data_IF_043722067458
#
_entry.id   IF_043722067458
#
_cell.length_a   1.000
_cell.length_b   1.000
_cell.length_c   1.000
_cell.angle_alpha   90.00
_cell.angle_beta   90.00
_cell.angle_gamma   90.00
#
_symmetry.space_group_name_H-M   'P 1'
#
loop_
_entity.id
_entity.type
_entity.pdbx_description
1 polymer ?
#
# COMPACT_ATOMS: atom_id res chain seq x y z
N UNK A 1 -8.43 -17.66 0.10
CA UNK A 1 -8.20 -16.14 0.43
C UNK A 1 -7.95 -16.12 2.04
N UNK A 2 -7.35 -14.68 2.13
CA UNK A 2 -7.81 -14.26 3.69
C UNK A 2 -8.28 -12.78 3.33
N UNK A 3 -9.44 -12.82 4.62
CA UNK A 3 -10.28 -11.47 4.73
C UNK A 3 -9.93 -10.96 5.51
N UNK A 4 -10.25 -9.03 5.29
CA UNK A 4 -8.70 -8.76 5.83
C UNK A 4 -10.34 -7.25 6.52
N UNK A 5 -10.27 -6.84 7.91
CA UNK A 5 -10.82 -5.42 7.80
C UNK A 5 -10.21 -5.07 9.67
N UNK A 6 -10.65 -3.90 8.92
CA UNK A 6 -10.07 -2.83 10.91
C UNK A 6 -10.42 -3.27 11.90
N UNK A 7 -9.86 -3.64 12.82
CA UNK A 7 -10.49 -3.57 13.99
C UNK A 7 -10.15 -2.41 14.86
N UNK A 8 -8.51 -2.16 14.82
CA UNK A 8 -8.52 -0.25 15.28
C UNK A 8 -7.77 0.04 14.91
N UNK A 9 -8.27 1.83 14.57
CA UNK A 9 -7.30 3.01 14.06
C UNK A 9 -6.45 3.47 14.61
N UNK A 10 -6.39 2.99 16.04
CA UNK A 10 -5.29 4.04 16.86
C UNK A 10 -6.42 4.40 18.44
N UNK A 11 -7.29 4.78 18.60
CA UNK A 11 -8.22 5.01 19.62
C UNK A 11 -9.45 3.81 19.82
N UNK A 12 -9.93 3.18 19.28
CA UNK A 12 -11.48 2.68 19.63
C UNK A 12 -11.47 1.63 18.40
N UNK A 13 -12.71 0.29 19.17
CA UNK A 13 -12.79 -0.65 18.08
C UNK A 13 -13.73 0.53 17.00
N UNK A 14 -13.18 -0.39 15.74
CA UNK A 14 -13.87 -0.03 14.43
C UNK A 14 -15.16 -0.41 14.40
N UNK A 15 -16.02 0.77 14.14
CA UNK A 15 -17.82 0.63 13.75
C UNK A 15 -17.57 0.33 12.45
N UNK A 16 -18.85 -0.01 12.03
CA UNK A 16 -19.03 -0.59 10.46
C UNK A 16 -18.56 0.12 9.34
N UNK A 17 -19.15 1.34 9.27
CA UNK A 17 -18.96 2.68 8.89
C UNK A 17 -17.39 3.40 8.91
N UNK A 18 -16.87 3.35 10.24
CA UNK A 18 -15.19 3.51 9.67
C UNK A 18 -14.64 2.46 9.38
N UNK A 19 -14.75 1.10 9.36
CA UNK A 19 -14.16 -0.03 8.94
C UNK A 19 -14.41 0.18 7.07
N UNK A 20 -15.91 -0.04 6.45
CA UNK A 20 -15.61 0.40 5.12
C UNK A 20 -15.03 1.44 4.79
N UNK A 21 -15.14 2.61 5.41
CA UNK A 21 -13.72 3.73 4.96
C UNK A 21 -12.51 3.27 5.13
N UNK A 22 -12.08 2.74 5.61
CA UNK A 22 -10.75 2.26 5.24
C UNK A 22 -10.56 1.37 4.72
N UNK A 23 -11.28 0.19 4.52
CA UNK A 23 -11.17 -0.73 3.48
C UNK A 23 -11.45 -0.38 2.16
N UNK A 24 -12.08 1.02 2.02
CA UNK A 24 -12.13 2.01 0.83
C UNK A 24 -11.05 2.43 0.51
N UNK A 25 -10.58 3.13 1.34
CA UNK A 25 -9.28 3.96 1.24
C UNK A 25 -7.94 2.71 1.02
N UNK A 26 -8.10 1.65 1.77
CA UNK A 26 -7.07 0.54 1.35
C UNK A 26 -6.58 -0.05 -0.21
N UNK A 27 -8.52 -0.38 -1.12
CA UNK A 27 -8.36 -0.44 -2.24
C UNK A 27 -8.20 0.45 -3.11
N UNK A 28 -8.22 2.07 -2.63
CA UNK A 28 -7.92 3.12 -3.78
C UNK A 28 -6.49 2.57 -3.88
N UNK A 29 -5.61 2.98 -2.60
CA UNK A 29 -3.86 2.52 -2.64
C UNK A 29 -3.74 1.59 -3.32
N UNK A 30 -4.43 0.29 -3.18
CA UNK A 30 -3.81 -0.69 -3.92
C UNK A 30 -3.97 -0.45 -5.78
N UNK A 31 -5.24 0.57 -5.54
CA UNK A 31 -6.09 0.79 -6.87
C UNK A 31 -4.33 1.53 -7.61
N UNK A 32 -3.95 2.67 -7.16
CA UNK A 32 -2.38 3.66 -6.99
C UNK A 32 -1.44 3.00 -7.03
N UNK A 33 -1.39 2.16 -6.94
CA UNK A 33 -0.08 1.17 -6.57
C UNK A 33 -0.08 0.40 -7.88
N UNK A 34 -1.15 -0.15 -8.49
CA UNK A 34 -1.43 -0.84 -9.59
C UNK A 34 -0.90 -0.05 -10.86
N UNK A 35 -1.26 1.24 -10.77
CA UNK A 35 -1.57 2.05 -12.12
C UNK A 35 -0.01 2.87 -11.85
N UNK A 36 0.43 3.14 -10.85
CA UNK A 36 1.88 3.93 -10.70
C UNK A 36 3.03 2.75 -11.43
N UNK A 37 3.11 1.56 -10.70
CA UNK A 37 3.80 0.45 -10.91
C UNK A 37 3.99 0.27 -12.52
N UNK A 38 2.49 0.28 -13.00
CA UNK A 38 2.45 -0.10 -14.45
C UNK A 38 3.41 1.31 -15.19
N UNK A 39 3.10 2.15 -14.37
CA UNK A 39 3.51 3.41 -15.18
C UNK A 39 5.51 4.15 -15.09
N UNK A 40 5.53 3.33 -13.94
CA UNK A 40 6.98 3.32 -13.42
C UNK A 40 7.62 1.79 -14.47
N UNK A 41 7.15 0.93 -14.38
CA UNK A 41 7.98 -0.04 -15.22
C UNK A 41 8.07 -0.19 -17.10
N UNK A 42 6.56 0.69 -17.43
CA UNK A 42 6.67 1.09 -18.81
C UNK A 42 7.45 2.19 -19.24
N UNK A 43 7.80 3.07 -18.30
CA UNK A 43 9.24 3.95 -18.15
C UNK A 43 10.67 3.51 -17.78
N UNK A 44 10.77 2.46 -17.30
CA UNK A 44 12.31 1.92 -17.15
C UNK A 44 13.03 0.92 -18.17
N UNK A 45 12.04 0.53 -19.34
CA UNK A 45 12.23 -0.20 -20.00
C UNK A 45 12.62 -1.61 -19.80
N UNK A 46 14.32 -1.40 -18.97
CA UNK A 46 15.14 -2.63 -18.50
C UNK A 46 15.45 -2.76 -17.55
N UNK A 47 16.12 -3.47 -16.65
CA UNK A 47 16.96 -3.83 -15.42
C UNK A 47 16.57 -3.74 -14.38
N UNK A 48 15.13 -3.86 -13.99
CA UNK A 48 13.77 -3.88 -12.94
C UNK A 48 13.86 -5.08 -12.16
N UNK A 49 13.79 -5.47 -10.92
CA UNK A 49 12.88 -6.02 -10.55
C UNK A 49 11.97 -6.82 -11.27
N UNK A 50 11.48 -8.53 -10.65
CA UNK A 50 9.93 -9.16 -11.18
C UNK A 50 9.11 -8.64 -10.12
N UNK A 51 8.50 -7.40 -10.15
CA UNK A 51 7.60 -6.77 -8.74
C UNK A 51 6.14 -6.53 -9.26
N UNK A 52 5.25 -6.85 -8.73
CA UNK A 52 3.48 -7.16 -8.90
C UNK A 52 2.81 -6.97 -7.56
N UNK A 53 1.93 -6.04 -7.51
CA UNK A 53 0.98 -5.45 -6.85
C UNK A 53 -0.13 -6.83 -6.15
N UNK A 54 -0.32 -7.03 -5.09
CA UNK A 54 -1.03 -8.41 -4.28
C UNK A 54 -2.68 -8.03 -6.15
N UNK A 55 -3.03 -8.78 -5.44
CA UNK A 55 -4.06 -9.02 -6.69
C UNK A 55 -5.25 -9.34 -5.16
N UNK A 56 -6.38 -8.17 -5.28
CA UNK A 56 -7.31 -7.93 -3.97
C UNK A 56 -8.75 -8.17 -4.83
N UNK A 57 -9.93 -8.38 -3.48
CA UNK A 57 -10.93 -8.08 -4.14
C UNK A 57 -12.07 -7.27 -3.09
N UNK A 58 -13.01 -6.89 -3.36
CA UNK A 58 -13.64 -5.93 -2.62
C UNK A 58 -15.07 -7.10 -1.89
N UNK A 59 -14.94 -7.71 -0.63
CA UNK A 59 -16.38 -8.21 -0.48
C UNK A 59 -17.08 -7.55 0.60
N UNK A 60 -18.30 -7.89 0.32
CA UNK A 60 -19.52 -7.71 1.42
C UNK A 60 -20.06 -9.15 1.84
N UNK A 61 -20.02 -9.30 3.40
CA UNK A 61 -20.75 -10.21 4.03
C UNK A 61 -22.12 -10.63 3.60
N UNK A 62 -22.96 -11.33 3.30
CA UNK A 62 -24.25 -11.89 2.96
C UNK A 62 -24.40 -12.41 4.16
N UNK A 63 -25.09 -11.44 5.10
CA UNK A 63 -26.09 -12.53 6.09
C UNK A 63 -27.46 -12.52 5.90
N UNK A 64 -27.75 -14.03 5.83
CA UNK A 64 -28.70 -14.55 4.72
C UNK A 64 -29.99 -14.48 6.45
N UNK A 65 -30.55 -15.65 7.11
CA UNK A 65 -31.03 -15.86 7.95
C UNK A 65 -30.29 -15.93 9.37
N UNK A 66 -29.51 -15.56 9.55
CA UNK A 66 -28.53 -15.49 10.49
C UNK A 66 -27.64 -14.84 11.09
N UNK A 67 -26.54 -14.66 11.79
CA UNK A 67 -25.92 -13.63 12.37
C UNK A 67 -24.81 -13.54 11.87
N UNK A 68 -24.19 -12.42 11.74
CA UNK A 68 -23.02 -12.32 11.39
C UNK A 68 -21.91 -12.72 11.90
N UNK A 69 -20.94 -13.09 10.62
CA UNK A 69 -19.59 -14.14 11.37
C UNK A 69 -18.73 -13.60 12.31
N UNK A 70 -18.52 -14.26 13.53
CA UNK A 70 -17.76 -13.65 14.04
C UNK A 70 -15.95 -13.34 13.97
N UNK A 71 -15.92 -13.34 12.87
CA UNK A 71 -15.08 -12.94 12.44
C UNK A 71 -15.15 -11.39 12.08
N UNK A 72 -16.49 -10.64 11.54
CA UNK A 72 -16.68 -9.63 11.72
C UNK A 72 -16.62 -8.89 13.00
N UNK A 73 -16.99 -9.54 14.16
CA UNK A 73 -17.38 -8.74 15.65
C UNK A 73 -18.13 -8.10 15.47
N UNK A 74 -19.10 -7.71 14.81
CA UNK A 74 -20.54 -7.20 14.63
C UNK A 74 -21.20 -8.16 15.16
N UNK A 75 -22.30 -7.92 16.28
CA UNK A 75 -23.29 -8.53 16.90
C UNK A 75 -24.64 -8.32 16.54
N UNK A 76 -25.32 -9.62 16.92
CA UNK A 76 -26.77 -9.57 16.00
C UNK A 76 -27.32 -7.91 16.47
N UNK A 77 -27.33 -7.49 17.55
CA UNK A 77 -28.17 -6.22 18.03
C UNK A 77 -27.11 -4.95 17.19
N UNK A 78 -26.12 -5.17 16.97
CA UNK A 78 -25.56 -4.03 16.53
C UNK A 78 -25.93 -4.54 14.76
N UNK A 79 -25.77 -4.88 13.91
CA UNK A 79 -26.39 -5.82 12.82
C UNK A 79 -27.58 -5.08 12.57
N UNK A 80 -28.62 -5.66 12.99
CA UNK A 80 -29.63 -5.21 13.19
C UNK A 80 -30.26 -3.46 13.58
N UNK A 81 -29.49 -2.96 13.84
CA UNK A 81 -29.32 -1.56 14.01
C UNK A 81 -28.91 -0.81 12.49
N UNK A 82 -28.23 -1.54 11.59
CA UNK A 82 -27.55 -0.95 10.90
C UNK A 82 -28.74 -0.72 9.40
N UNK A 83 -28.30 0.27 8.50
CA UNK A 83 -29.06 0.31 7.91
C UNK A 83 -28.59 -0.33 6.20
N UNK A 84 -29.40 -1.40 6.17
CA UNK A 84 -28.57 -2.06 5.41
C UNK A 84 -28.62 -1.64 3.93
N UNK A 85 -29.46 -0.67 3.52
CA UNK A 85 -29.16 0.28 2.28
C UNK A 85 -28.31 0.64 1.89
N UNK A 86 -27.37 0.98 3.36
CA UNK A 86 -25.87 2.02 2.97
C UNK A 86 -24.66 1.23 3.74
N UNK A 87 -25.12 0.48 4.99
CA UNK A 87 -24.21 -0.07 5.60
C UNK A 87 -23.98 -1.58 5.46
N UNK A 88 -22.65 -2.22 5.39
CA UNK A 88 -22.47 -3.54 4.54
C UNK A 88 -21.20 -3.75 5.93
N UNK A 89 -21.27 -5.05 5.80
CA UNK A 89 -20.07 -5.43 6.27
C UNK A 89 -18.87 -6.18 5.19
N UNK A 90 -17.95 -5.28 5.13
CA UNK A 90 -17.11 -5.65 3.97
C UNK A 90 -16.00 -5.08 4.44
N UNK A 91 -15.13 -6.29 3.54
CA UNK A 91 -13.63 -7.21 3.04
C UNK A 91 -12.87 -6.51 2.44
N UNK A 92 -11.53 -7.04 2.75
CA UNK A 92 -10.99 -6.97 1.75
C UNK A 92 -10.50 -8.30 1.63
N UNK A 93 -10.23 -9.11 0.41
CA UNK A 93 -9.94 -9.89 0.13
C UNK A 93 -8.68 -10.27 -0.84
N UNK A 94 -7.58 -10.72 -0.37
CA UNK A 94 -6.20 -11.08 -0.83
C UNK A 94 -6.30 -12.51 -1.24
N UNK A 95 -4.98 -13.22 -2.03
CA UNK A 95 -4.32 -14.65 -1.76
C UNK A 95 -3.79 -14.80 -0.64
N UNK A 96 -4.00 -16.06 -0.40
CA UNK A 96 -3.91 -16.43 1.37
C UNK A 96 -2.33 -16.74 1.12
N UNK A 97 -1.04 -15.26 1.95
CA UNK A 97 0.56 -16.01 1.44
C UNK A 97 0.95 -17.22 2.52
N UNK A 98 1.81 -17.84 2.28
CA UNK A 98 2.90 -19.00 3.07
C UNK A 98 3.04 -17.93 4.66
N UNK A 99 2.20 -18.68 5.44
CA UNK A 99 2.93 -18.09 7.09
C UNK A 99 4.07 -18.58 7.63
N UNK A 100 4.67 -19.62 6.77
CA UNK A 100 5.96 -20.24 6.93
C UNK A 100 7.28 -18.83 6.14
N UNK A 101 6.95 -18.07 5.65
CA UNK A 101 8.17 -17.05 5.31
C UNK A 101 7.56 -15.81 5.51
N UNK A 102 8.87 -15.59 6.19
CA UNK A 102 8.73 -13.98 6.54
C UNK A 102 8.34 -13.25 5.28
N UNK A 103 7.71 -11.98 5.33
CA UNK A 103 7.88 -10.51 4.21
C UNK A 103 9.03 -9.80 4.36
N UNK A 104 10.15 -9.53 3.36
CA UNK A 104 11.05 -8.78 3.07
C UNK A 104 10.49 -7.38 3.25
N UNK A 105 10.77 -6.83 3.82
CA UNK A 105 10.84 -5.36 4.63
C UNK A 105 11.36 -4.17 4.31
N UNK A 106 11.01 -3.61 3.15
CA UNK A 106 12.16 -2.47 2.51
C UNK A 106 12.03 -0.58 2.68
N UNK A 107 10.75 -0.74 3.31
CA UNK A 107 10.29 0.32 4.43
C UNK A 107 9.68 0.52 5.50
N UNK A 108 10.04 1.55 6.46
CA UNK A 108 8.92 1.59 7.19
C UNK A 108 8.09 2.70 7.32
N UNK A 109 6.66 2.75 7.73
CA UNK A 109 6.02 4.43 7.74
C UNK A 109 7.32 5.34 7.74
N UNK A 110 7.81 5.66 8.74
CA UNK A 110 8.63 6.76 8.62
C UNK A 110 9.87 6.63 8.21
N UNK A 111 9.98 5.54 7.75
CA UNK A 111 11.53 4.84 7.56
C UNK A 111 12.01 4.64 6.18
N UNK A 112 13.01 5.19 4.89
CA UNK A 112 13.04 5.40 3.76
C UNK A 112 14.29 4.90 3.29
N UNK A 113 14.96 3.55 3.63
CA UNK A 113 16.20 3.60 3.91
C UNK A 113 16.51 3.73 2.47
N UNK A 114 18.29 3.95 2.15
CA UNK A 114 18.30 3.11 0.87
C UNK A 114 18.64 1.64 0.60
N UNK A 115 18.76 1.12 -0.21
CA UNK A 115 19.50 -0.44 -0.71
C UNK A 115 20.25 -0.41 -1.70
N UNK A 116 21.07 -1.75 -1.45
CA UNK A 116 22.11 -2.41 -2.10
C UNK A 116 21.39 -3.76 -3.17
N UNK A 117 20.35 -3.49 -2.87
CA UNK A 117 19.56 -5.12 -3.48
C UNK A 117 18.74 -5.01 -4.80
N UNK A 118 18.63 -5.42 -5.97
CA UNK A 118 18.16 -5.07 -7.01
C UNK A 118 16.68 -4.88 -6.75
N UNK A 119 16.10 -5.67 -5.81
CA UNK A 119 14.78 -5.42 -5.60
C UNK A 119 14.91 -4.23 -4.81
N UNK A 120 15.29 -3.92 -3.78
CA UNK A 120 15.49 -2.48 -2.75
C UNK A 120 15.69 -1.49 -3.60
N UNK A 121 16.67 -1.25 -4.89
CA UNK A 121 17.07 -0.39 -6.03
C UNK A 121 15.82 0.44 -6.45
N UNK A 122 15.08 -1.11 -7.10
CA UNK A 122 14.04 -0.95 -7.68
C UNK A 122 13.01 -0.35 -6.99
N UNK A 123 12.72 -0.54 -5.87
CA UNK A 123 11.53 -0.29 -5.02
C UNK A 123 11.75 1.45 -4.82
N UNK A 124 13.09 1.53 -4.43
CA UNK A 124 13.47 2.94 -3.74
C UNK A 124 12.98 3.93 -4.85
N UNK A 125 13.78 3.62 -6.37
CA UNK A 125 13.42 4.37 -7.44
C UNK A 125 11.91 4.30 -7.84
N UNK A 126 10.91 3.24 -7.44
CA UNK A 126 9.97 3.73 -7.86
C UNK A 126 9.20 4.53 -6.76
N UNK A 127 9.44 4.58 -5.70
CA UNK A 127 8.63 5.45 -4.93
C UNK A 127 9.53 6.92 -5.23
N UNK A 128 10.40 7.09 -5.61
CA UNK A 128 11.12 8.33 -6.36
C UNK A 128 10.09 8.66 -7.59
N UNK A 129 9.66 8.22 -8.63
CA UNK A 129 9.06 7.92 -9.85
C UNK A 129 7.77 8.29 -9.29
N UNK A 130 6.86 7.63 -8.27
CA UNK A 130 5.53 7.74 -7.83
C UNK A 130 5.87 9.39 -6.90
N UNK A 131 6.52 9.70 -6.06
CA UNK A 131 6.42 10.64 -5.55
C UNK A 131 6.96 12.16 -7.16
N UNK A 132 7.49 12.07 -8.09
CA UNK A 132 7.53 13.29 -9.18
C UNK A 132 6.43 13.04 -10.23
N UNK A 133 5.86 11.51 -10.43
CA UNK A 133 4.45 11.50 -11.04
C UNK A 133 3.00 11.75 -10.68
N UNK A 134 3.21 11.53 -9.44
CA UNK A 134 1.73 11.96 -8.52
C UNK A 134 2.04 14.05 -8.14
N UNK A 135 2.92 14.18 -9.01
CA UNK A 135 3.22 16.08 -8.91
C UNK A 135 3.78 16.61 -7.00
N UNK A 136 4.22 15.66 -6.72
CA UNK A 136 4.91 15.64 -4.92
C UNK A 136 3.70 15.93 -4.05
N UNK A 137 2.67 15.12 -4.75
CA UNK A 137 1.41 14.87 -3.76
C UNK A 137 1.37 14.00 -2.62
N UNK A 138 1.84 13.00 -3.44
CA UNK A 138 2.50 11.17 -2.57
C UNK A 138 3.60 10.84 -2.41
N UNK A 139 3.59 9.88 -1.63
CA UNK A 139 4.60 9.15 -0.79
C UNK A 139 4.43 7.93 -0.85
N UNK A 140 5.02 6.60 -1.27
CA UNK A 140 4.54 5.44 -1.00
C UNK A 140 5.57 5.13 0.32
N UNK A 141 4.86 4.23 1.23
CA UNK A 141 6.14 3.77 2.84
C UNK A 141 5.44 2.30 2.87
N UNK A 142 5.86 1.96 4.18
CA UNK A 142 6.08 0.46 4.51
C UNK A 142 6.12 -0.27 3.47
N UNK A 143 6.81 -0.17 3.09
CA UNK A 143 6.88 -1.38 1.45
C UNK A 143 7.48 -2.21 2.18
N UNK A 144 6.69 -3.46 1.78
CA UNK A 144 6.77 -5.32 1.98
C UNK A 144 6.62 -5.71 0.89
N UNK A 145 7.35 -6.63 0.79
CA UNK A 145 6.96 -8.16 -0.13
C UNK A 145 7.13 -9.25 0.11
N UNK A 146 6.71 -10.12 -0.95
CA UNK A 146 6.65 -11.36 -0.62
C UNK A 146 7.48 -12.50 -1.42
N UNK A 147 8.72 -13.68 -1.57
CA UNK A 147 8.66 -14.49 -2.54
C UNK A 147 7.59 -15.34 -3.01
N UNK A 148 7.17 -15.29 -4.22
CA UNK A 148 6.21 -16.13 -5.00
C UNK A 148 7.03 -16.56 -6.14
N UNK A 149 7.35 -17.84 -6.51
CA UNK A 149 7.35 -18.53 -7.68
C UNK A 149 6.63 -18.43 -9.01
N UNK A 150 6.97 -17.90 -9.87
CA UNK A 150 6.24 -18.45 -11.29
C UNK A 150 6.27 -19.52 -11.74
N UNK A 151 4.90 -20.22 -11.60
CA UNK A 151 4.84 -21.26 -12.92
C UNK A 151 5.24 -21.47 -14.16
N UNK A 152 5.23 -19.83 -14.71
CA UNK A 152 4.76 -20.48 -16.43
C UNK A 152 6.15 -20.16 -16.59
N UNK A 153 6.86 -18.44 -16.00
CA UNK A 153 8.63 -18.32 -16.39
C UNK A 153 9.36 -19.32 -15.96
N UNK A 154 9.34 -19.90 -14.66
CA UNK A 154 10.16 -20.35 -13.74
C UNK A 154 10.99 -19.49 -12.86
N UNK A 155 10.80 -18.32 -13.22
CA UNK A 155 11.33 -17.57 -12.36
C UNK A 155 10.67 -16.86 -11.39
N UNK A 156 11.06 -16.16 -10.29
CA UNK A 156 10.45 -15.61 -8.81
C UNK A 156 10.20 -13.85 -9.07
N UNK A 157 8.84 -13.84 -8.97
CA UNK A 157 7.94 -12.61 -8.34
C UNK A 157 7.95 -12.39 -7.07
N UNK A 158 8.68 -10.77 -6.96
CA UNK A 158 8.19 -9.65 -5.33
C UNK A 158 6.53 -9.38 -5.69
N UNK A 159 5.71 -10.25 -4.78
CA UNK A 159 4.45 -9.67 -4.71
C UNK A 159 4.30 -8.54 -3.37
N UNK A 160 4.08 -6.96 -3.91
CA UNK A 160 4.28 -6.07 -2.63
C UNK A 160 2.69 -6.18 -2.56
N UNK A 161 2.42 -6.15 -1.25
CA UNK A 161 1.33 -5.80 -0.64
C UNK A 161 1.38 -4.77 0.64
N UNK A 162 -0.15 -5.09 1.37
CA UNK A 162 -0.08 -3.85 3.00
C UNK A 162 0.98 -2.50 2.93
N UNK A 163 0.62 -1.76 1.54
CA UNK A 163 1.77 -0.60 1.46
C UNK A 163 1.05 0.47 2.22
N UNK A 164 1.93 1.37 2.70
CA UNK A 164 0.95 2.55 3.41
C UNK A 164 1.30 3.83 2.36
N UNK A 165 0.49 5.06 2.32
CA UNK A 165 0.74 6.53 1.65
C UNK A 165 0.76 7.19 2.55
N UNK A 166 1.94 8.17 2.20
CA UNK A 166 1.89 9.72 2.38
C UNK A 166 0.86 10.56 1.39
N UNK A 167 -0.11 11.44 2.13
CA UNK A 167 -0.37 12.39 0.84
C UNK A 167 -0.22 13.48 1.74
N UNK A 168 -0.83 14.68 0.68
CA UNK A 168 -0.43 16.13 1.09
C UNK A 168 -1.89 16.34 2.45
N UNK A 169 -3.28 15.89 2.21
CA UNK A 169 -4.11 16.18 2.42
C UNK A 169 -4.50 15.17 4.17
N UNK A 170 -2.92 14.23 3.82
CA UNK A 170 -3.07 13.34 5.27
C UNK A 170 -4.80 12.67 5.03
N UNK A 171 -5.24 11.68 4.44
CA UNK A 171 -6.55 11.49 4.26
C UNK A 171 -6.67 10.28 3.39
N UNK A 172 -5.38 9.04 3.26
CA UNK A 172 -5.11 7.88 2.35
C UNK A 172 -5.69 6.60 3.45
N UNK A 173 -5.98 6.86 4.53
CA UNK A 173 -6.19 5.96 5.40
C UNK A 173 -5.44 5.99 6.91
N UNK A 174 -5.23 5.27 7.50
CA UNK A 174 -4.08 4.59 8.38
C UNK A 174 -3.05 4.22 8.33
N UNK A 175 -2.00 5.25 9.34
CA UNK A 175 -0.38 5.59 8.39
C UNK A 175 -0.11 6.56 7.94
N UNK A 176 -1.29 7.23 7.54
CA UNK A 176 -0.57 8.90 6.55
C UNK A 176 -0.41 9.52 7.73
N UNK A 177 0.58 10.37 6.97
CA UNK A 177 1.52 11.05 8.33
C UNK A 177 1.26 12.86 7.82
N UNK A 178 1.07 12.58 6.51
CA UNK A 178 0.66 14.03 5.53
C UNK A 178 1.64 14.26 4.91
N UNK A 179 2.14 15.69 4.70
CA UNK A 179 3.44 16.75 4.39
C UNK A 179 4.53 15.86 5.53
N UNK A 180 4.22 16.13 6.59
CA UNK A 180 5.36 15.13 7.72
C UNK A 180 6.22 13.83 6.83
N UNK A 181 5.40 12.90 6.68
CA UNK A 181 5.49 11.89 5.84
C UNK A 181 6.66 11.64 4.64
N UNK A 182 6.16 13.13 3.76
CA UNK A 182 6.54 13.46 2.83
C UNK A 182 7.66 13.77 2.58
N UNK A 183 7.89 14.85 4.00
CA UNK A 183 8.87 15.46 3.56
C UNK A 183 9.98 14.82 4.76
N UNK A 184 9.90 13.70 5.45
CA UNK A 184 10.78 12.36 6.01
C UNK A 184 11.25 11.53 4.51
N UNK A 185 10.46 11.30 3.60
CA UNK A 185 11.05 10.64 2.50
C UNK A 185 11.67 11.75 1.97
N UNK A 186 11.73 12.92 1.49
CA UNK A 186 12.45 13.93 0.63
C UNK A 186 13.96 13.85 1.40
N UNK A 187 13.90 14.03 2.57
CA UNK A 187 15.16 13.82 3.77
C UNK A 187 15.77 13.09 3.49
N UNK A 188 15.39 11.39 3.22
CA UNK A 188 15.82 10.24 4.02
C UNK A 188 16.70 10.11 2.45
N UNK A 189 15.49 10.39 1.36
CA UNK A 189 16.00 9.82 -0.12
C UNK A 189 17.11 9.53 -0.34
N UNK A 190 18.19 8.68 -0.94
CA UNK A 190 19.34 8.77 -1.86
C UNK A 190 18.84 8.42 -2.97
N UNK A 191 19.13 9.08 -4.43
CA UNK A 191 18.90 8.64 -6.15
C UNK A 191 20.38 7.73 -5.69
N UNK A 192 20.06 6.35 -6.36
CA UNK A 192 20.40 5.41 -7.03
C UNK A 192 20.73 5.26 -8.04
N UNK A 193 21.19 4.48 -8.96
CA UNK A 193 21.66 3.98 -10.17
C UNK A 193 20.25 4.40 -11.34
N UNK A 194 19.19 3.67 -10.47
CA UNK A 194 17.91 3.70 -11.41
C UNK A 194 17.12 4.56 -11.34
N UNK A 195 17.16 5.91 -10.55
CA UNK A 195 16.55 6.99 -10.27
C UNK A 195 17.44 7.84 -11.09
N UNK A 196 18.60 8.09 -11.50
CA UNK A 196 20.05 8.53 -12.34
C UNK A 196 19.44 8.16 -13.89
N UNK A 197 19.20 6.90 -13.96
CA UNK A 197 19.56 6.43 -15.57
C UNK A 197 17.36 6.81 -15.87
N UNK A 198 16.72 7.06 -14.86
CA UNK A 198 14.98 7.74 -15.14
C UNK A 198 15.61 8.96 -15.48
N UNK A 199 16.65 9.84 -14.98
CA UNK A 199 16.40 10.87 -14.94
C UNK A 199 15.34 12.09 -14.19
N UNK A 200 15.21 11.21 -13.06
CA UNK A 200 14.41 11.52 -11.94
C UNK A 200 14.90 13.01 -11.63
N UNK A 201 14.09 13.88 -11.03
CA UNK A 201 14.76 15.43 -10.33
C UNK A 201 15.34 15.14 -9.19
N UNK A 202 16.21 15.71 -8.86
CA UNK A 202 17.39 15.56 -7.63
C UNK A 202 16.39 16.11 -6.46
N UNK A 203 15.71 14.94 -5.40
CA UNK A 203 15.03 15.62 -4.17
C UNK A 203 16.09 16.35 -3.50
N UNK A 204 16.95 16.50 -3.55
CA UNK A 204 17.93 17.78 -2.63
C UNK A 204 18.20 18.92 -3.42
N UNK A 205 18.74 19.05 -4.28
CA UNK A 205 18.88 20.55 -5.00
C UNK A 205 17.41 21.30 -4.69
N UNK A 206 16.67 21.07 -5.24
CA UNK A 206 15.21 21.62 -4.79
C UNK A 206 14.74 22.33 -3.28
N UNK A 207 15.15 21.80 -2.22
CA UNK A 207 15.54 22.63 -1.15
C UNK A 207 15.98 23.86 -0.82
N UNK A 208 17.36 24.23 -1.97
CA UNK A 208 18.14 24.96 -1.98
C UNK A 208 17.73 26.31 -2.38
N UNK A 209 16.55 26.02 -3.27
CA UNK A 209 16.31 27.49 -4.07
C UNK A 209 15.13 27.82 -2.92
N UNK A 210 14.89 27.66 -1.81
CA UNK A 210 13.45 28.03 -0.62
C UNK A 210 14.34 28.78 0.75
N UNK A 211 15.48 29.36 0.35
CA UNK A 211 16.29 29.97 1.47
C UNK A 211 17.08 31.66 1.26
#
# INVERSE_FOLDING_TARGET
>A
WAAKRFWNTGNDIVTTEQNKTEVENEVLRLKQLQEILSEFMNHAKKNLANIKVANFHLAVEVVGSGEPSPASGITPDEYSALDQRKDFIIWLLEPMRSTTRQPNKWSGTMQHPAHNSKVGDTLTCFVHFAYQWTEKTMVFADLQTMRVGDPESGGEWQVLFDVMTHTLGGDSGVGDHGLKGIQEFVNMHQCNKKCNDLLLASLKEENTQKN
#
